data_IF_859938865936
#
_entry.id   IF_859938865936
#
_cell.length_a   1.000
_cell.length_b   1.000
_cell.length_c   1.000
_cell.angle_alpha   90.00
_cell.angle_beta   90.00
_cell.angle_gamma   90.00
#
_symmetry.space_group_name_H-M   'P 1'
#
loop_
_entity.id
_entity.type
_entity.pdbx_description
1 polymer ?
#
# COMPACT_ATOMS: atom_id res chain seq x y z
N UNK A 1 9.84 -6.48 -59.97
CA UNK A 1 9.97 -6.93 -58.39
C UNK A 1 9.18 -6.69 -57.41
N UNK A 2 8.81 -7.50 -56.63
CA UNK A 2 8.12 -7.22 -55.48
C UNK A 2 8.25 -6.63 -54.68
N UNK A 3 7.48 -5.82 -53.90
CA UNK A 3 7.40 -4.38 -53.13
C UNK A 3 6.96 -5.24 -51.53
N UNK A 4 7.75 -5.34 -50.73
CA UNK A 4 7.62 -5.64 -49.37
C UNK A 4 7.38 -4.77 -48.32
N UNK A 5 6.37 -4.40 -47.74
CA UNK A 5 5.44 -3.72 -46.89
C UNK A 5 5.55 -4.19 -45.45
N UNK A 6 6.32 -3.44 -44.29
CA UNK A 6 6.41 -4.21 -42.93
C UNK A 6 5.32 -3.25 -42.36
N UNK A 7 4.38 -4.23 -41.68
CA UNK A 7 4.00 -3.28 -40.94
C UNK A 7 3.63 -4.11 -38.71
N UNK A 8 4.54 -2.79 -38.09
CA UNK A 8 4.91 -2.93 -36.64
C UNK A 8 3.76 -2.13 -35.82
N UNK A 9 3.25 -3.55 -34.89
CA UNK A 9 2.70 -2.41 -33.94
C UNK A 9 3.66 -2.54 -32.76
N UNK A 10 3.46 -1.68 -32.09
CA UNK A 10 4.42 -1.37 -31.04
C UNK A 10 3.57 -0.60 -30.06
N UNK A 11 3.32 -1.21 -28.18
CA UNK A 11 2.65 -1.02 -27.14
C UNK A 11 3.20 0.13 -26.64
N UNK A 12 2.17 1.30 -26.52
CA UNK A 12 2.60 2.69 -25.83
C UNK A 12 2.27 2.01 -24.51
N UNK A 13 3.65 2.28 -23.50
CA UNK A 13 3.35 2.62 -22.53
C UNK A 13 3.79 3.38 -21.53
N UNK A 14 3.48 3.60 -19.93
CA UNK A 14 3.40 4.39 -19.03
C UNK A 14 4.59 4.07 -17.84
N UNK A 15 4.87 4.51 -16.82
CA UNK A 15 5.33 3.59 -15.35
C UNK A 15 4.70 4.40 -14.55
N UNK A 16 4.21 3.85 -13.03
CA UNK A 16 3.86 4.15 -12.07
C UNK A 16 5.24 4.32 -11.13
N UNK A 17 5.90 5.01 -10.07
CA UNK A 17 6.52 5.40 -9.03
C UNK A 17 5.62 5.29 -7.76
N UNK A 18 5.88 4.57 -7.30
CA UNK A 18 5.18 4.01 -5.68
C UNK A 18 6.54 4.57 -4.47
N UNK A 19 5.99 5.55 -4.10
CA UNK A 19 7.01 6.25 -2.76
C UNK A 19 5.99 5.71 -0.99
N UNK A 20 6.77 5.41 -0.35
CA UNK A 20 6.21 5.19 0.72
C UNK A 20 7.26 6.18 2.02
N UNK A 21 6.02 6.63 2.83
CA UNK A 21 6.71 7.61 3.80
C UNK A 21 5.50 6.50 5.38
N UNK A 22 6.38 6.99 6.49
CA UNK A 22 5.62 6.66 7.71
C UNK A 22 5.70 8.11 8.34
N UNK A 23 4.65 8.59 9.11
CA UNK A 23 4.20 9.76 10.10
C UNK A 23 4.12 8.69 11.19
N UNK A 24 4.90 8.00 11.63
CA UNK A 24 5.74 7.08 13.10
C UNK A 24 5.46 7.89 14.28
N UNK A 25 5.73 9.09 14.33
CA UNK A 25 5.87 10.09 15.48
C UNK A 25 7.35 9.64 16.44
N UNK A 26 7.97 9.32 15.83
CA UNK A 26 9.35 9.14 16.02
C UNK A 26 9.70 7.33 16.71
N UNK A 27 9.00 6.40 16.13
CA UNK A 27 8.34 5.26 16.50
C UNK A 27 9.21 4.00 15.05
N UNK A 28 10.54 4.36 14.51
CA UNK A 28 10.57 3.88 13.66
C UNK A 28 11.30 2.37 13.71
N UNK A 29 11.22 2.04 14.93
CA UNK A 29 11.55 0.57 15.44
C UNK A 29 10.58 -0.03 15.21
N UNK A 30 9.45 0.51 15.36
CA UNK A 30 8.21 -0.14 15.38
C UNK A 30 7.82 -0.07 13.72
N UNK A 31 8.47 0.06 12.64
CA UNK A 31 8.43 -0.04 11.53
C UNK A 31 7.99 -1.73 10.81
N UNK A 32 7.29 -1.77 10.09
CA UNK A 32 7.18 -3.32 9.28
C UNK A 32 8.49 -2.80 8.92
N UNK A 33 9.01 -4.93 8.69
CA UNK A 33 10.15 -4.97 8.06
C UNK A 33 9.93 -4.99 6.20
N UNK A 34 8.42 -5.11 6.03
CA UNK A 34 7.77 -5.29 4.32
C UNK A 34 6.78 -4.89 4.49
N UNK A 35 6.39 -3.34 3.20
CA UNK A 35 5.10 -3.19 3.02
C UNK A 35 4.86 -3.82 1.33
N UNK A 36 3.71 -4.38 1.42
CA UNK A 36 3.09 -4.72 -0.37
C UNK A 36 2.19 -3.64 -0.65
N UNK A 37 2.67 -3.56 -2.42
CA UNK A 37 1.16 -2.60 -2.82
C UNK A 37 0.72 -3.70 -3.77
N UNK A 38 -0.45 -3.23 -4.16
CA UNK A 38 -1.20 -3.85 -5.59
C UNK A 38 -1.25 -2.46 -6.52
N UNK A 39 -0.85 -2.85 -7.88
CA UNK A 39 -1.53 -1.90 -8.40
C UNK A 39 -2.82 -2.40 -9.11
N UNK A 40 -3.45 -0.66 -8.93
CA UNK A 40 -4.96 -0.63 -9.53
C UNK A 40 -4.91 -0.23 -11.03
N UNK A 41 -5.71 0.11 -11.44
CA UNK A 41 -6.58 0.65 -12.71
C UNK A 41 -7.57 0.66 -13.14
N UNK A 42 -7.77 2.01 -13.54
CA UNK A 42 -9.99 2.55 -14.22
C UNK A 42 -9.21 3.24 -15.38
N UNK A 43 -10.20 2.80 -16.42
CA UNK A 43 -10.82 3.94 -17.09
C UNK A 43 -11.66 5.60 -16.91
N UNK A 44 -11.85 5.79 -17.42
CA UNK A 44 -13.38 6.67 -16.88
C UNK A 44 -14.46 5.89 -16.90
N UNK A 45 -14.77 4.86 -17.20
CA UNK A 45 -16.26 4.43 -17.65
C UNK A 45 -16.04 3.09 -16.73
N UNK A 46 -14.83 2.95 -15.73
CA UNK A 46 -15.13 1.63 -15.18
C UNK A 46 -14.64 2.01 -13.83
N UNK A 47 -14.78 1.01 -12.53
CA UNK A 47 -14.36 1.33 -11.55
C UNK A 47 -12.61 1.11 -10.49
N UNK A 48 -12.62 1.14 -10.36
CA UNK A 48 -10.61 0.50 -10.11
C UNK A 48 -10.79 -0.75 -9.77
N UNK A 49 -10.04 -1.47 -10.10
CA UNK A 49 -9.73 -2.80 -10.19
C UNK A 49 -8.32 -3.18 -10.40
N UNK A 50 -8.08 -4.49 -9.19
CA UNK A 50 -6.91 -4.78 -9.33
C UNK A 50 -5.90 -4.91 -11.07
N UNK A 51 -4.95 -5.02 -10.82
CA UNK A 51 -4.11 -6.06 -12.38
C UNK A 51 -3.72 -6.80 -11.62
N UNK A 52 -4.14 -7.85 -12.47
CA UNK A 52 -3.47 -9.58 -11.77
C UNK A 52 -2.23 -9.36 -11.72
N UNK A 53 -1.74 -10.09 -10.58
CA UNK A 53 -0.48 -10.45 -10.01
C UNK A 53 0.68 -9.03 -10.15
N UNK A 54 0.12 -8.16 -9.98
CA UNK A 54 0.88 -6.62 -9.98
C UNK A 54 1.19 -6.63 -8.79
N UNK A 55 1.78 -6.98 -8.01
CA UNK A 55 2.35 -6.55 -6.56
C UNK A 55 3.60 -6.38 -6.59
N UNK A 56 3.94 -5.14 -5.72
CA UNK A 56 5.69 -4.86 -5.31
C UNK A 56 5.93 -4.73 -3.96
N UNK A 57 6.86 -5.27 -3.54
CA UNK A 57 7.25 -5.38 -1.89
C UNK A 57 8.36 -4.27 -1.98
N UNK A 58 8.01 -3.71 -0.88
CA UNK A 58 9.26 -2.37 -0.29
C UNK A 58 9.64 -2.99 0.71
N UNK A 59 10.90 -2.87 0.83
CA UNK A 59 11.71 -3.61 1.93
C UNK A 59 12.16 -2.33 2.90
N UNK A 60 11.75 -2.35 4.16
CA UNK A 60 11.74 -1.14 4.74
C UNK A 60 13.07 -1.56 5.76
N UNK A 61 14.01 -2.65 5.75
CA UNK A 61 15.09 -2.91 6.19
C UNK A 61 16.40 -2.56 5.48
N UNK A 62 15.77 -1.90 4.27
CA UNK A 62 17.29 -1.34 3.00
C UNK A 62 17.93 -0.06 3.62
N UNK A 63 19.11 0.04 3.68
CA UNK A 63 20.28 1.34 4.00
C UNK A 63 19.71 2.44 3.03
N UNK A 64 19.54 2.74 1.94
CA UNK A 64 18.90 3.47 1.07
C UNK A 64 17.19 3.90 1.83
N UNK A 65 17.33 4.54 2.73
CA UNK A 65 16.19 5.15 3.15
C UNK A 65 14.97 5.95 2.04
N UNK A 66 15.40 5.78 0.83
CA UNK A 66 13.97 5.45 -0.56
C UNK A 66 13.58 4.40 -0.64
N UNK A 67 12.40 4.64 0.51
CA UNK A 67 11.04 3.52 0.52
C UNK A 67 10.57 3.47 -0.81
N UNK A 68 10.91 2.72 -1.58
CA UNK A 68 10.36 2.96 -2.86
C UNK A 68 9.76 1.76 -3.65
N UNK A 69 9.17 1.62 -4.90
CA UNK A 69 8.63 0.65 -6.03
C UNK A 69 8.51 1.11 -7.00
N UNK A 70 8.60 0.33 -8.06
CA UNK A 70 8.12 1.02 -9.46
C UNK A 70 7.21 -0.08 -10.02
N UNK A 71 6.21 0.24 -11.25
CA UNK A 71 5.64 -0.69 -12.10
C UNK A 71 5.79 0.00 -13.06
N UNK A 72 6.76 -0.79 -14.18
CA UNK A 72 7.41 -0.22 -15.71
C UNK A 72 5.87 -0.40 -16.58
N UNK A 73 6.30 -0.23 -17.84
CA UNK A 73 5.83 -0.91 -18.70
C UNK A 73 3.94 -1.42 -19.07
N UNK A 74 3.23 -0.77 -18.28
CA UNK A 74 1.59 -0.54 -17.93
C UNK A 74 1.38 0.27 -19.41
N UNK A 75 0.35 -0.63 -20.16
CA UNK A 75 -0.63 0.16 -21.19
C UNK A 75 -1.23 1.21 -20.68
N UNK A 76 -0.71 2.14 -21.93
CA UNK A 76 -1.48 3.58 -21.26
C UNK A 76 -3.19 3.71 -21.99
N UNK A 77 -3.52 3.03 -22.56
CA UNK A 77 -5.04 2.19 -23.22
C UNK A 77 -5.69 0.87 -22.69
N UNK A 78 -6.73 0.95 -22.90
CA UNK A 78 -7.52 -0.33 -22.83
C UNK A 78 -7.35 -1.16 -24.61
N UNK A 79 -6.62 -2.20 -24.54
CA UNK A 79 -6.37 -2.60 -26.01
C UNK A 79 -7.67 -2.78 -26.79
N UNK A 80 -9.05 -2.79 -26.01
CA UNK A 80 -10.54 -3.23 -26.82
C UNK A 80 -10.92 -1.65 -27.12
N UNK A 81 -10.78 -1.07 -26.55
CA UNK A 81 -11.40 0.72 -26.40
C UNK A 81 -11.28 1.64 -26.76
N UNK A 82 -9.92 1.70 -26.42
CA UNK A 82 -8.96 2.91 -26.88
C UNK A 82 -8.66 3.64 -25.35
N UNK A 83 -9.88 3.70 -24.39
CA UNK A 83 -10.17 4.04 -23.41
C UNK A 83 -8.29 4.21 -22.84
N UNK A 84 -7.99 5.63 -22.37
CA UNK A 84 -6.55 5.86 -21.19
C UNK A 84 -7.32 5.43 -19.96
N UNK A 85 -6.06 4.69 -19.43
CA UNK A 85 -6.12 4.23 -18.23
C UNK A 85 -5.53 5.12 -17.16
N UNK A 86 -6.21 5.17 -15.98
CA UNK A 86 -5.66 5.72 -14.53
C UNK A 86 -5.08 4.53 -14.11
N UNK A 87 -3.72 4.67 -13.33
CA UNK A 87 -3.29 4.03 -12.58
C UNK A 87 -3.21 4.32 -11.05
N UNK A 88 -3.16 3.41 -10.01
CA UNK A 88 -2.86 4.30 -8.73
C UNK A 88 -2.33 2.35 -7.82
N UNK A 89 -1.52 2.84 -6.81
CA UNK A 89 -0.60 1.55 -6.03
C UNK A 89 -1.76 2.12 -4.61
N UNK A 90 -1.92 0.19 -4.06
CA UNK A 90 -3.23 0.26 -3.09
C UNK A 90 -2.05 -0.45 -1.70
N UNK A 91 -1.86 0.05 -0.13
CA UNK A 91 -1.08 -0.88 0.54
C UNK A 91 -2.34 -1.93 0.68
N UNK A 92 -1.42 -3.07 0.71
CA UNK A 92 -2.53 -4.65 0.79
C UNK A 92 -2.34 -5.12 2.54
N UNK A 93 -0.49 -5.33 2.34
CA UNK A 93 -0.42 -6.02 3.26
C UNK A 93 0.94 -5.33 3.99
N UNK A 94 1.32 -5.55 5.00
CA UNK A 94 2.55 -5.63 6.10
C UNK A 94 3.53 -6.72 6.78
N UNK A 95 4.64 -7.23 6.47
CA UNK A 95 4.93 -8.06 6.96
C UNK A 95 6.07 -7.62 8.28
N UNK A 96 5.86 -8.46 9.07
CA UNK A 96 6.67 -8.16 10.86
C UNK A 96 7.82 -9.70 10.73
N UNK A 97 8.88 -9.24 10.91
CA UNK A 97 9.97 -10.40 11.20
C UNK A 97 10.57 -10.61 12.60
N UNK A 98 9.26 -11.82 13.44
CA UNK A 98 9.75 -11.58 14.74
C UNK A 98 10.45 -12.82 15.03
N UNK A 99 11.56 -12.51 15.64
CA UNK A 99 12.07 -13.61 16.05
C UNK A 99 11.93 -14.52 16.47
N UNK A 100 12.70 -15.68 15.67
CA UNK A 100 11.89 -17.44 15.85
C UNK A 100 10.68 -17.61 14.46
N UNK A 101 11.08 -17.65 13.46
CA UNK A 101 10.38 -18.34 12.30
C UNK A 101 9.02 -18.30 12.11
N UNK A 102 8.25 -16.91 12.49
CA UNK A 102 7.11 -17.06 12.43
C UNK A 102 6.92 -15.23 11.97
N UNK A 103 6.97 -15.40 10.49
CA UNK A 103 6.37 -14.20 9.95
C UNK A 103 5.04 -13.48 9.72
N UNK A 104 4.76 -12.50 10.82
CA UNK A 104 3.32 -11.99 10.94
C UNK A 104 2.86 -11.13 10.05
N UNK A 105 1.77 -11.78 9.16
CA UNK A 105 1.16 -11.12 8.02
C UNK A 105 0.12 -10.40 8.30
N UNK A 106 0.04 -9.17 8.29
CA UNK A 106 -1.25 -8.60 8.48
C UNK A 106 -1.99 -7.75 6.57
N UNK A 107 -3.24 -8.41 6.80
CA UNK A 107 -3.88 -7.88 5.44
C UNK A 107 -4.64 -6.61 5.92
N UNK A 108 -5.10 -5.90 4.74
CA UNK A 108 -5.94 -5.08 4.96
C UNK A 108 -7.38 -5.26 4.76
N UNK A 109 -8.53 -5.37 6.11
CA UNK A 109 -9.54 -5.77 5.84
C UNK A 109 -10.21 -4.46 5.38
N UNK A 110 -10.83 -4.58 4.24
CA UNK A 110 -11.38 -3.08 3.61
C UNK A 110 -12.70 -3.14 3.65
N UNK A 111 -12.54 -1.82 3.91
CA UNK A 111 -13.94 -0.57 3.56
C UNK A 111 -13.25 0.33 3.38
N UNK A 112 -13.69 0.65 1.93
CA UNK A 112 -14.09 1.40 0.68
C UNK A 112 -13.25 2.38 0.64
N UNK A 113 -12.62 2.74 -0.35
CA UNK A 113 -11.76 3.63 -0.92
C UNK A 113 -10.64 3.61 -1.63
N UNK A 114 -9.88 2.86 -1.29
CA UNK A 114 -8.46 2.36 -1.87
C UNK A 114 -7.38 3.27 -1.68
N UNK A 115 -8.12 5.06 -1.03
CA UNK A 115 -7.08 5.89 -1.19
C UNK A 115 -6.61 5.71 0.34
N UNK A 116 -7.79 5.39 1.28
CA UNK A 116 -7.62 5.54 2.88
C UNK A 116 -7.61 4.27 3.46
N UNK A 117 -7.30 3.53 4.06
CA UNK A 117 -7.37 2.05 4.59
C UNK A 117 -6.58 1.49 5.77
N UNK A 118 -6.61 0.62 6.71
CA UNK A 118 -5.99 0.46 7.67
C UNK A 118 -5.62 -1.35 7.42
N UNK A 119 -4.37 -1.19 8.08
CA UNK A 119 -2.89 -2.19 7.54
C UNK A 119 -2.66 -2.61 8.99
N UNK A 120 -2.78 -3.45 9.66
CA UNK A 120 -1.85 -3.85 10.54
C UNK A 120 -2.61 -2.73 12.08
N UNK A 121 -1.26 -1.55 12.29
CA UNK A 121 -1.77 -0.97 13.59
C UNK A 121 -1.79 0.94 12.85
N UNK A 122 -1.54 0.24 11.35
CA UNK A 122 -1.63 1.33 10.78
C UNK A 122 -2.76 1.93 10.55
N UNK A 123 -3.39 2.91 10.12
CA UNK A 123 -4.17 3.76 9.21
C UNK A 123 -2.81 4.61 8.26
N UNK A 124 -3.37 4.25 6.66
CA UNK A 124 -2.53 4.66 5.65
C UNK A 124 -3.76 5.54 4.78
N UNK A 125 -3.10 6.58 4.26
CA UNK A 125 -3.61 6.49 2.72
C UNK A 125 -2.98 7.01 1.52
N UNK A 126 -3.42 7.15 0.19
CA UNK A 126 -2.66 6.89 -1.12
C UNK A 126 -3.57 8.13 -1.99
N UNK A 127 -2.46 8.71 -2.23
CA UNK A 127 -2.65 9.94 -3.17
C UNK A 127 -1.76 9.51 -4.59
N UNK A 128 -2.57 9.36 -6.15
CA UNK A 128 -1.52 9.74 -7.18
C UNK A 128 -1.58 10.88 -7.47
N UNK A 129 -0.29 11.55 -7.85
CA UNK A 129 -0.52 12.90 -8.80
C UNK A 129 0.54 12.36 -9.93
N UNK A 130 0.53 13.13 -11.39
CA UNK A 130 1.64 13.16 -12.10
C UNK A 130 2.38 11.73 -12.26
N UNK A 131 1.96 10.31 -12.18
CA UNK A 131 2.47 9.23 -12.17
C UNK A 131 3.06 8.51 -11.08
N UNK A 132 3.11 9.11 -9.55
CA UNK A 132 3.51 9.22 -8.83
C UNK A 132 2.35 8.78 -7.63
N UNK A 133 2.31 7.81 -7.41
CA UNK A 133 1.71 7.23 -5.82
C UNK A 133 2.10 7.32 -4.60
N UNK A 134 1.98 8.36 -3.47
CA UNK A 134 2.27 8.67 -2.19
C UNK A 134 1.37 8.04 -1.23
N UNK A 135 2.23 6.59 -0.77
CA UNK A 135 1.55 6.00 0.61
C UNK A 135 1.87 6.69 1.65
N UNK A 136 1.07 7.35 2.28
CA UNK A 136 1.71 7.41 4.17
C UNK A 136 1.03 6.69 4.85
N UNK A 137 1.98 6.14 6.29
CA UNK A 137 1.34 5.08 7.25
C UNK A 137 1.19 6.26 8.05
N UNK A 138 0.21 6.42 8.88
CA UNK A 138 -0.12 7.35 10.33
C UNK A 138 -0.40 5.55 11.48
N UNK A 139 0.91 5.99 12.18
CA UNK A 139 0.59 4.98 13.64
C UNK A 139 -0.83 5.84 14.48
N UNK A 140 -2.16 5.03 14.59
CA UNK A 140 -2.86 5.59 15.58
C UNK A 140 -2.25 5.38 17.27
N UNK A 141 -2.23 6.43 17.92
CA UNK A 141 -1.66 6.26 19.33
C UNK A 141 -3.00 6.46 20.18
N UNK A 142 -3.65 5.41 20.89
CA UNK A 142 -5.09 5.80 21.58
C UNK A 142 -3.86 5.34 22.70
N UNK A 143 -3.83 7.10 23.67
CA UNK A 143 -3.57 7.16 25.25
C UNK A 143 -4.59 6.36 25.88
N UNK A 144 -4.35 5.67 26.93
CA UNK A 144 -5.05 4.85 27.35
C UNK A 144 -5.18 5.44 28.53
N UNK A 145 -5.79 5.93 29.45
CA UNK A 145 -5.11 5.98 30.86
C UNK A 145 -5.75 5.23 31.82
N UNK A 146 -4.74 4.73 32.53
CA UNK A 146 -4.75 3.65 33.40
C UNK A 146 -4.89 4.34 34.43
N UNK A 147 -5.81 4.46 35.08
CA UNK A 147 -6.63 4.89 36.52
C UNK A 147 -6.07 3.86 37.75
N UNK A 148 -5.09 3.12 38.04
CA UNK A 148 -5.12 2.38 39.34
C UNK A 148 -5.62 3.06 40.55
N UNK A 149 -6.69 2.48 40.85
CA UNK A 149 -7.51 3.07 42.03
C UNK A 149 -6.66 3.47 43.19
N UNK A 150 -5.55 3.32 43.84
CA UNK A 150 -4.64 3.85 44.51
C UNK A 150 -3.05 4.22 44.32
N UNK A 151 -2.55 5.13 44.09
CA UNK A 151 -1.09 5.42 43.89
C UNK A 151 -1.07 5.83 42.17
N UNK A 152 -0.30 6.80 41.88
CA UNK A 152 -0.40 7.51 40.48
C UNK A 152 1.34 6.57 40.31
N UNK A 153 1.13 6.11 38.89
CA UNK A 153 1.99 6.07 38.06
C UNK A 153 1.51 5.93 36.49
N UNK A 154 1.62 7.02 35.67
CA UNK A 154 1.46 7.10 34.48
C UNK A 154 2.36 5.99 33.57
N UNK A 155 1.55 4.88 33.14
CA UNK A 155 2.22 3.81 32.32
C UNK A 155 1.41 4.26 31.08
N UNK A 156 2.23 4.55 30.11
CA UNK A 156 1.95 4.59 28.44
C UNK A 156 2.34 3.05 28.45
N UNK A 157 0.54 2.07 28.37
CA UNK A 157 0.96 0.88 27.85
C UNK A 157 -0.03 0.47 26.52
N UNK A 158 0.54 0.61 25.47
CA UNK A 158 -0.07 0.54 24.29
C UNK A 158 -0.37 -1.00 23.90
N UNK A 159 -2.02 -1.18 23.77
CA UNK A 159 -2.24 -2.43 23.69
C UNK A 159 -1.98 -2.75 22.13
N UNK A 160 -1.57 -3.83 21.46
CA UNK A 160 -1.50 -3.98 19.90
C UNK A 160 -3.46 -4.30 19.42
N UNK A 161 -4.24 -3.45 19.05
CA UNK A 161 -5.46 -3.55 18.26
C UNK A 161 -5.28 -4.63 17.48
N UNK A 162 -5.60 -5.72 17.77
CA UNK A 162 -6.25 -7.14 16.73
C UNK A 162 -6.95 -6.82 16.49
N UNK A 163 -7.26 -6.46 15.25
CA UNK A 163 -8.92 -6.46 14.15
C UNK A 163 -9.62 -7.53 15.01
N UNK A 164 -10.95 -6.93 15.64
CA UNK A 164 -12.40 -7.44 16.24
C UNK A 164 -13.07 -8.19 14.79
N UNK A 165 -12.68 -9.51 14.70
CA UNK A 165 -13.85 -9.89 13.71
C UNK A 165 -15.03 -9.81 14.06
N UNK A 166 -15.73 -8.86 13.54
CA UNK A 166 -17.48 -8.80 13.33
C UNK A 166 -18.28 -9.80 13.52
N UNK A 167 -18.46 -9.31 14.70
CA UNK A 167 -19.65 -10.60 15.17
C UNK A 167 -21.16 -10.05 14.45
N UNK A 168 -21.50 -10.97 13.73
CA UNK A 168 -22.87 -10.11 12.98
C UNK A 168 -24.05 -10.42 14.50
N UNK A 169 -24.99 -9.56 14.61
CA UNK A 169 -26.29 -10.25 14.98
C UNK A 169 -27.85 -9.59 14.10
#
# INVERSE_FOLDING_TARGET
MAQITIVTNTLDTTKLDVIKAFDDKGNEAQRPDNVTVQLQRKTAKTAWIDVAAQTKTIDINKTDASFKAEFADLPKTELATGDAYEYRAIETKITYKTLIILSHDVDAVTTDGGENGAVGAYTYTSSTLNGITSITNKMETVGVDVRKKNGLTKANIRLKHAPQPLIST
#
